data_IF_582344799902
#
_entry.id   IF_582344799902
#
_cell.length_a   1.000
_cell.length_b   1.000
_cell.length_c   1.000
_cell.angle_alpha   90.00
_cell.angle_beta   90.00
_cell.angle_gamma   90.00
#
_symmetry.space_group_name_H-M   'P 1'
#
loop_
_entity.id
_entity.type
_entity.pdbx_description
1 polymer ?
#
# COMPACT_ATOMS: atom_id res chain seq x y z
N UNK A 1 -23.41 -19.77 -33.78
CA UNK A 1 -24.16 -18.93 -33.51
C UNK A 1 -24.86 -18.02 -32.20
N UNK A 2 -24.50 -16.86 -32.17
CA UNK A 2 -24.54 -16.41 -30.59
C UNK A 2 -26.17 -15.86 -30.57
N UNK A 3 -26.80 -16.62 -30.17
CA UNK A 3 -28.40 -16.22 -29.68
C UNK A 3 -28.69 -14.93 -29.51
N UNK A 4 -28.86 -13.77 -30.09
CA UNK A 4 -29.28 -12.40 -29.44
C UNK A 4 -31.11 -12.57 -28.69
N UNK A 5 -30.63 -11.73 -27.46
CA UNK A 5 -32.54 -11.64 -26.88
C UNK A 5 -33.78 -11.20 -27.66
N UNK A 6 -34.42 -11.56 -27.41
CA UNK A 6 -35.94 -10.88 -28.12
C UNK A 6 -35.89 -9.58 -27.31
N UNK A 7 -36.97 -9.12 -27.91
CA UNK A 7 -37.40 -7.56 -27.09
C UNK A 7 -38.12 -8.22 -26.08
N UNK A 8 -39.08 -9.15 -26.09
CA UNK A 8 -40.34 -9.57 -25.26
C UNK A 8 -39.09 -10.13 -24.44
N UNK A 9 -37.92 -10.57 -24.39
CA UNK A 9 -37.01 -11.30 -23.31
C UNK A 9 -36.53 -10.59 -22.69
N UNK A 10 -36.36 -9.29 -22.97
CA UNK A 10 -35.44 -8.05 -22.25
C UNK A 10 -36.70 -7.19 -21.81
N UNK A 11 -38.18 -7.08 -21.87
CA UNK A 11 -39.22 -6.42 -21.18
C UNK A 11 -39.66 -7.07 -20.24
N UNK A 12 -39.58 -8.62 -19.95
CA UNK A 12 -39.92 -9.39 -19.08
C UNK A 12 -38.66 -9.39 -18.09
N UNK A 13 -37.41 -9.81 -18.24
CA UNK A 13 -35.97 -9.19 -17.87
C UNK A 13 -35.01 -8.47 -18.21
N UNK A 14 -34.98 -7.75 -17.45
CA UNK A 14 -34.16 -6.28 -18.08
C UNK A 14 -32.74 -6.48 -17.44
N UNK A 15 -31.56 -5.67 -18.75
CA UNK A 15 -30.50 -6.28 -18.27
C UNK A 15 -29.96 -5.89 -17.17
N UNK A 16 -29.19 -6.97 -16.83
CA UNK A 16 -28.42 -6.31 -15.27
C UNK A 16 -26.91 -5.85 -15.41
N UNK A 17 -26.58 -5.14 -14.85
CA UNK A 17 -25.07 -5.08 -14.49
C UNK A 17 -24.57 -5.55 -13.50
N UNK A 18 -23.06 -5.74 -14.38
CA UNK A 18 -22.66 -6.89 -13.48
C UNK A 18 -21.48 -6.07 -12.47
N UNK A 19 -21.80 -6.56 -11.10
CA UNK A 19 -21.46 -5.43 -9.99
C UNK A 19 -20.23 -6.01 -9.86
N UNK A 20 -19.12 -5.16 -9.83
CA UNK A 20 -17.43 -5.15 -9.14
C UNK A 20 -17.32 -4.70 -7.72
N UNK A 21 -16.81 -5.09 -6.95
CA UNK A 21 -15.73 -5.46 -5.83
C UNK A 21 -14.33 -4.21 -5.74
N UNK A 22 -14.59 -3.31 -4.63
CA UNK A 22 -13.56 -2.91 -4.59
C UNK A 22 -12.44 -3.50 -4.35
N UNK A 23 -11.38 -3.78 -4.66
CA UNK A 23 -9.85 -4.46 -4.26
C UNK A 23 -9.55 -3.71 -3.22
N UNK A 24 -9.81 -2.43 -2.17
CA UNK A 24 -9.50 -1.72 -1.51
C UNK A 24 -10.44 -1.10 -0.77
N UNK A 25 -11.69 -2.19 -0.24
CA UNK A 25 -12.78 -1.94 0.79
C UNK A 25 -12.36 -1.03 1.95
N UNK A 26 -10.76 -1.57 2.56
CA UNK A 26 -10.90 -0.66 4.15
C UNK A 26 -10.53 0.92 3.67
N UNK A 27 -10.27 1.34 2.21
CA UNK A 27 -10.04 3.02 2.30
C UNK A 27 -11.90 3.62 2.42
N UNK A 28 -13.03 2.74 2.11
CA UNK A 28 -14.32 3.01 1.73
C UNK A 28 -14.35 4.45 0.98
N UNK A 29 -13.45 4.26 -0.54
CA UNK A 29 -14.09 4.98 -1.06
C UNK A 29 -12.76 6.30 -1.14
N UNK A 30 -12.08 6.69 -0.37
CA UNK A 30 -10.92 7.47 -0.55
C UNK A 30 -9.60 7.01 -0.23
N UNK A 31 -8.90 8.19 -1.20
CA UNK A 31 -7.74 7.44 -1.88
C UNK A 31 -6.58 7.16 -1.02
N UNK A 32 -6.36 7.95 0.07
CA UNK A 32 -5.82 7.89 1.62
C UNK A 32 -6.26 7.45 2.31
N UNK A 33 -5.92 7.11 3.25
CA UNK A 33 -6.37 7.05 5.03
C UNK A 33 -5.24 6.96 5.89
N UNK A 34 -5.39 7.86 6.97
CA UNK A 34 -4.56 7.78 8.13
C UNK A 34 -4.95 6.69 9.18
N UNK A 35 -4.15 5.90 9.36
CA UNK A 35 -4.34 5.18 10.56
C UNK A 35 -3.12 4.54 11.57
N UNK A 36 -3.10 3.66 12.48
CA UNK A 36 -1.86 3.55 14.07
C UNK A 36 -1.36 2.50 13.42
N UNK A 37 0.13 1.93 13.72
CA UNK A 37 0.19 0.70 13.34
C UNK A 37 0.50 0.63 14.56
N UNK A 38 -0.11 -1.48 14.90
CA UNK A 38 -0.30 -2.26 15.92
C UNK A 38 0.88 -2.87 16.38
N UNK A 39 1.27 -3.09 14.80
CA UNK A 39 2.70 -4.11 15.01
C UNK A 39 3.16 -4.07 13.65
N UNK A 40 4.68 -4.05 13.59
CA UNK A 40 5.80 -4.21 12.30
C UNK A 40 5.99 -5.07 12.70
N UNK A 41 6.55 -5.71 11.42
CA UNK A 41 6.86 -7.30 11.40
C UNK A 41 7.29 -7.57 10.02
N UNK A 42 8.10 -8.72 9.96
CA UNK A 42 8.33 -8.93 8.69
C UNK A 42 7.74 -10.51 8.37
N UNK A 43 7.17 -10.57 7.17
CA UNK A 43 6.71 -11.91 6.53
C UNK A 43 7.48 -12.61 5.12
N UNK A 44 7.50 -13.64 5.01
CA UNK A 44 7.59 -14.22 3.73
C UNK A 44 7.03 -14.16 2.41
N UNK A 45 7.13 -13.76 1.75
CA UNK A 45 6.34 -14.12 0.56
C UNK A 45 6.27 -15.62 -0.26
N UNK A 46 4.54 -15.49 -1.07
CA UNK A 46 4.59 -16.91 -1.48
C UNK A 46 6.09 -17.24 -2.66
N UNK A 47 5.70 -18.53 -3.12
CA UNK A 47 6.91 -19.32 -3.61
C UNK A 47 6.02 -19.21 -5.27
N UNK A 48 7.30 -18.71 -6.40
CA UNK A 48 8.53 -19.21 -6.37
C UNK A 48 9.62 -18.11 -5.91
N UNK A 49 8.88 -16.43 -4.56
CA UNK A 49 9.90 -15.62 -4.30
C UNK A 49 10.89 -15.87 -2.98
N UNK A 50 11.58 -15.78 -2.92
CA UNK A 50 12.50 -15.36 -1.32
C UNK A 50 12.59 -14.23 -0.68
N UNK A 51 12.15 -13.76 0.62
CA UNK A 51 12.67 -12.25 0.96
C UNK A 51 12.13 -11.93 2.15
N UNK A 52 12.91 -11.22 2.85
CA UNK A 52 11.76 -10.92 4.14
C UNK A 52 11.26 -9.16 3.82
N UNK A 53 9.88 -9.22 3.79
CA UNK A 53 9.39 -8.37 3.13
C UNK A 53 8.65 -7.86 4.73
N UNK A 54 8.69 -6.41 4.78
CA UNK A 54 8.59 -5.31 5.88
C UNK A 54 7.39 -5.10 5.87
N UNK A 55 6.14 -5.14 6.75
CA UNK A 55 5.29 -4.87 7.00
C UNK A 55 4.85 -4.16 8.01
N UNK A 56 3.21 -3.53 8.06
CA UNK A 56 2.55 -3.13 8.99
C UNK A 56 1.27 -3.91 9.58
N UNK A 57 0.71 -4.26 10.61
CA UNK A 57 0.05 -3.97 10.82
C UNK A 57 -1.17 -2.78 11.19
N UNK A 58 -2.08 -2.32 10.89
CA UNK A 58 -2.42 -1.01 10.77
C UNK A 58 -4.01 -0.35 11.24
N UNK A 59 -4.22 0.21 12.22
CA UNK A 59 -6.03 0.39 12.49
C UNK A 59 -5.76 1.26 12.32
N UNK A 60 -6.79 1.65 10.98
CA UNK A 60 -7.49 2.38 10.52
C UNK A 60 -8.39 3.60 11.12
N UNK A 61 -8.63 4.99 10.32
CA UNK A 61 -10.11 5.65 10.89
C UNK A 61 -10.86 5.33 11.02
N UNK A 62 -11.08 4.59 9.69
CA UNK A 62 -12.42 3.34 9.32
C UNK A 62 -13.04 2.62 9.94
N UNK A 63 -11.80 2.28 11.08
CA UNK A 63 -12.67 1.00 12.10
C UNK A 63 -11.83 -0.09 11.61
N UNK A 64 -11.07 -0.41 10.64
CA UNK A 64 -10.64 -1.69 9.76
C UNK A 64 -9.20 -1.71 9.84
N UNK A 65 -8.66 -2.83 10.70
CA UNK A 65 -7.77 -3.71 10.92
C UNK A 65 -6.62 -4.25 9.35
N UNK A 66 -5.67 -3.28 9.05
CA UNK A 66 -5.28 -4.41 7.66
C UNK A 66 -3.68 -4.03 8.07
N UNK A 67 -3.32 -5.31 6.71
CA UNK A 67 -1.97 -5.24 6.64
C UNK A 67 -1.49 -4.64 5.51
N UNK A 68 -0.48 -3.63 6.36
CA UNK A 68 -0.09 -2.34 5.11
C UNK A 68 1.55 -3.34 4.65
N UNK A 69 2.41 -2.65 3.22
CA UNK A 69 3.10 -2.83 3.01
C UNK A 69 4.10 -1.52 3.49
N UNK A 70 5.68 -1.59 3.65
CA UNK A 70 6.52 -0.77 4.20
C UNK A 70 7.30 -0.92 2.60
N UNK A 71 7.22 0.12 2.14
CA UNK A 71 8.16 -0.05 0.29
C UNK A 71 9.56 1.16 0.86
N UNK A 72 10.57 0.39 0.15
CA UNK A 72 11.86 1.02 0.26
C UNK A 72 12.65 -0.25 1.23
N UNK A 73 13.87 0.73 1.30
CA UNK A 73 14.85 0.09 2.11
C UNK A 73 14.89 1.52 3.16
N UNK A 74 15.30 0.57 4.13
CA UNK A 74 15.03 0.90 5.62
C UNK A 74 13.28 1.74 6.21
N UNK A 75 13.10 1.58 7.11
CA UNK A 75 11.99 2.17 8.04
C UNK A 75 12.44 2.16 9.57
N UNK A 76 11.89 3.52 10.11
CA UNK A 76 11.92 4.32 11.03
C UNK A 76 10.49 3.79 11.86
N UNK A 77 9.42 3.02 11.55
CA UNK A 77 7.96 2.55 12.43
C UNK A 77 8.59 1.72 13.59
N UNK A 78 7.54 1.85 14.82
CA UNK A 78 7.28 1.44 15.16
C UNK A 78 5.63 1.05 15.39
N UNK A 79 5.61 0.85 17.20
CA UNK A 79 4.27 0.25 17.21
C UNK A 79 3.79 1.79 17.65
N UNK A 80 2.75 1.89 17.41
CA UNK A 80 1.77 3.24 17.41
C UNK A 80 1.75 4.94 17.07
N UNK A 81 3.15 4.04 15.74
CA UNK A 81 3.42 5.00 15.00
C UNK A 81 2.32 5.85 13.88
N UNK A 82 2.23 6.45 13.48
CA UNK A 82 0.79 7.33 12.89
C UNK A 82 1.50 7.47 10.88
N UNK A 83 0.29 6.70 10.64
CA UNK A 83 0.81 6.20 9.00
C UNK A 83 -0.26 6.91 7.95
N UNK A 84 0.44 7.01 6.64
CA UNK A 84 -0.68 7.23 6.18
C UNK A 84 -1.06 5.78 4.75
N UNK A 85 -2.12 5.63 4.67
CA UNK A 85 -1.89 4.28 3.73
C UNK A 85 -2.52 4.65 2.49
N UNK A 86 -2.16 3.93 1.52
CA UNK A 86 -2.28 3.91 -0.12
C UNK A 86 -2.95 2.52 -0.28
N UNK A 87 -4.00 2.65 -1.57
CA UNK A 87 -4.55 1.26 -2.06
C UNK A 87 -3.47 0.84 -2.75
N UNK A 88 -2.97 -0.38 -2.81
CA UNK A 88 -1.87 -1.21 -3.87
C UNK A 88 -1.84 -2.59 -3.14
N UNK A 89 -1.48 -3.86 -4.18
CA UNK A 89 -1.61 -4.71 -3.85
C UNK A 89 0.04 -5.18 -4.16
N UNK A 90 0.24 -5.81 -3.05
CA UNK A 90 1.77 -6.99 -2.79
C UNK A 90 1.44 -7.81 -3.78
N UNK A 91 1.67 -7.92 -5.04
CA UNK A 91 1.57 -9.60 -5.66
C UNK A 91 2.17 -10.95 -5.06
N UNK A 92 3.33 -10.49 -4.37
CA UNK A 92 3.86 -11.78 -3.89
C UNK A 92 3.44 -11.85 -2.20
N UNK A 93 2.64 -10.91 -1.20
CA UNK A 93 1.94 -11.66 -0.25
C UNK A 93 0.41 -11.33 -0.45
N UNK A 94 0.33 -12.83 -0.19
CA UNK A 94 -1.15 -12.90 -0.17
C UNK A 94 -1.63 -11.69 1.42
N UNK A 95 -2.86 -11.05 1.32
CA UNK A 95 -3.70 -10.48 2.19
C UNK A 95 -3.08 -8.92 2.52
N UNK A 96 -2.10 -8.66 1.72
CA UNK A 96 -1.06 -7.72 1.90
C UNK A 96 -2.14 -6.64 0.38
N UNK A 97 -3.20 -5.94 1.03
CA UNK A 97 -3.90 -4.91 -0.42
C UNK A 97 -3.27 -3.53 -0.11
N UNK A 98 -2.88 -2.80 1.04
CA UNK A 98 -2.19 -1.62 1.13
C UNK A 98 -0.49 -1.53 1.11
N UNK A 99 -0.66 -0.08 0.75
CA UNK A 99 1.00 0.72 0.91
C UNK A 99 1.01 1.95 2.03
N UNK A 100 2.24 1.73 2.87
CA UNK A 100 2.28 3.20 3.30
C UNK A 100 3.20 3.87 2.25
N UNK A 101 2.04 5.26 2.49
CA UNK A 101 3.22 6.50 1.92
C UNK A 101 4.08 6.93 2.80
N UNK A 102 5.25 7.04 1.88
CA UNK A 102 6.42 7.46 2.95
C UNK A 102 6.79 8.84 2.45
N UNK A 103 7.32 9.87 4.13
CA UNK A 103 7.51 11.00 4.03
C UNK A 103 5.84 11.89 4.38
N UNK A 104 5.66 11.03 5.01
CA UNK A 104 4.04 11.52 4.94
C UNK A 104 3.54 10.84 6.48
N UNK A 105 3.60 12.09 8.00
CA UNK A 105 3.25 11.79 9.39
C UNK A 105 4.65 11.10 9.68
N UNK A 106 4.54 10.29 10.69
CA UNK A 106 5.50 9.33 11.19
C UNK A 106 6.68 8.98 10.62
N UNK A 107 6.01 8.57 9.09
CA UNK A 107 7.00 7.88 8.21
C UNK A 107 8.47 8.83 7.62
N UNK A 108 9.06 8.52 8.00
CA UNK A 108 10.27 8.88 7.29
C UNK A 108 10.70 8.49 5.63
N UNK A 109 11.47 9.27 4.55
CA UNK A 109 11.85 9.30 3.63
C UNK A 109 12.64 7.71 3.57
N UNK A 110 13.10 7.58 2.66
CA UNK A 110 14.26 6.08 2.46
C UNK A 110 15.77 7.01 1.72
N UNK A 111 16.49 6.45 3.34
CA UNK A 111 17.69 7.73 3.13
C UNK A 111 18.25 7.13 1.92
N UNK A 112 19.27 8.26 1.54
CA UNK A 112 20.02 8.26 0.11
C UNK A 112 19.57 7.66 -1.15
N UNK A 113 18.12 8.33 -1.08
CA UNK A 113 17.75 7.75 -2.86
C UNK A 113 17.32 8.59 -3.76
N UNK A 114 18.79 8.35 -4.81
CA UNK A 114 18.78 9.36 -5.66
C UNK A 114 17.22 9.60 -7.02
N UNK A 115 17.13 8.24 -7.13
CA UNK A 115 16.20 7.76 -7.95
C UNK A 115 14.70 7.52 -7.93
N UNK A 116 13.62 7.68 -8.40
CA UNK A 116 12.70 7.63 -8.53
C UNK A 116 11.95 8.32 -6.52
N UNK A 117 12.46 9.68 -6.46
CA UNK A 117 12.52 10.26 -4.89
C UNK A 117 11.15 10.59 -4.75
N UNK A 118 9.98 10.76 -5.69
CA UNK A 118 8.86 11.45 -5.27
C UNK A 118 8.25 9.70 -4.44
N UNK A 119 8.43 8.83 -5.35
CA UNK A 119 7.57 7.60 -4.57
C UNK A 119 8.04 7.42 -3.09
N UNK A 120 9.35 8.04 -2.49
CA UNK A 120 10.22 6.98 -1.34
C UNK A 120 10.13 8.64 -0.82
N UNK A 121 9.71 9.30 -0.82
CA UNK A 121 9.39 10.54 0.03
C UNK A 121 10.45 11.25 0.45
N UNK A 122 11.69 11.23 -0.24
CA UNK A 122 13.46 12.14 -0.41
C UNK A 122 13.13 13.32 -1.24
N UNK A 123 13.61 14.23 -0.49
CA UNK A 123 13.75 15.74 -0.87
C UNK A 123 15.30 15.64 -1.95
N UNK A 124 14.81 16.58 -3.12
CA UNK A 124 16.20 16.62 -4.11
C UNK A 124 17.62 17.35 -2.87
N UNK A 125 18.35 16.26 -3.27
CA UNK A 125 19.83 16.65 -2.43
C UNK A 125 20.08 18.05 -3.41
N UNK A 126 20.91 18.60 -2.19
CA UNK A 126 21.21 20.06 -2.40
C UNK A 126 22.17 19.87 -3.57
N UNK A 127 22.84 20.70 -4.55
CA UNK A 127 24.06 20.42 -5.48
C UNK A 127 25.12 21.25 -4.77
N UNK A 128 26.16 20.31 -4.04
CA UNK A 128 27.51 20.19 -2.77
C UNK A 128 27.14 20.19 -1.53
N UNK A 129 25.58 19.82 -1.28
CA UNK A 129 25.59 19.39 0.45
C UNK A 129 25.93 18.12 0.41
N UNK A 130 27.11 17.46 1.07
CA UNK A 130 27.45 16.10 1.12
C UNK A 130 26.10 15.17 1.76
N UNK A 131 25.98 14.14 1.48
CA UNK A 131 25.13 13.35 1.48
C UNK A 131 25.26 12.79 2.93
N UNK A 132 23.74 12.90 3.22
CA UNK A 132 23.12 12.14 4.60
C UNK A 132 24.05 10.65 4.94
N UNK A 133 24.91 10.77 6.35
CA UNK A 133 25.46 9.68 6.05
C UNK A 133 24.75 8.50 6.01
N UNK A 134 24.72 7.24 4.87
CA UNK A 134 24.27 6.06 5.10
C UNK A 134 25.00 4.98 6.52
N UNK A 135 23.31 5.18 7.63
CA UNK A 135 24.10 4.56 9.00
C UNK A 135 25.20 3.25 8.99
N UNK A 136 26.07 3.42 9.68
CA UNK A 136 27.06 2.08 9.42
C UNK A 136 25.78 0.65 9.75
N UNK A 137 25.88 0.04 8.65
CA UNK A 137 25.64 -1.40 8.73
C UNK A 137 26.45 -2.31 10.22
N UNK A 138 26.00 -2.36 11.10
CA UNK A 138 26.16 -3.58 12.17
C UNK A 138 26.05 -4.67 11.94
#
# INVERSE_FOLDING_TARGET
MIALPTTQQLLRKGRTTLQKKSKVPALKGSPFRRGVCTVVKTTTPKKPNSALRKIARVRLTSGFEVTAYIPGEGHNLQEHSVVLIRGGRVKDLPGVRYHIVRGSLDTQGVKGRNKSRSKYGTKKPKPGAAAAPAGKKK
#
